data_IF_832509647213
#
_entry.id   IF_832509647213
#
_cell.length_a   1.000
_cell.length_b   1.000
_cell.length_c   1.000
_cell.angle_alpha   90.00
_cell.angle_beta   90.00
_cell.angle_gamma   90.00
#
_symmetry.space_group_name_H-M   'P 1'
#
loop_
_entity.id
_entity.type
_entity.pdbx_description
1 polymer ?
#
# COMPACT_ATOMS: atom_id res chain seq x y z
N UNK A 1 -33.05 -44.31 17.64
CA UNK A 1 -31.99 -43.67 16.25
C UNK A 1 -31.94 -42.07 16.44
N UNK A 2 -31.18 -41.34 17.77
CA UNK A 2 -31.13 -40.43 17.48
C UNK A 2 -30.36 -39.38 16.51
N UNK A 3 -30.88 -38.67 15.73
CA UNK A 3 -30.35 -37.47 14.91
C UNK A 3 -29.78 -36.36 15.48
N UNK A 4 -28.49 -36.15 16.51
CA UNK A 4 -28.41 -34.93 17.38
C UNK A 4 -26.57 -34.64 17.21
N UNK A 5 -26.47 -34.49 16.12
CA UNK A 5 -24.65 -34.86 15.51
C UNK A 5 -24.98 -33.83 14.16
N UNK A 6 -25.51 -32.62 13.72
CA UNK A 6 -25.43 -32.02 12.73
C UNK A 6 -24.54 -30.87 13.32
N UNK A 7 -23.61 -30.75 14.31
CA UNK A 7 -22.79 -29.72 14.77
C UNK A 7 -22.03 -29.00 14.18
N UNK A 8 -22.14 -27.46 14.04
CA UNK A 8 -21.06 -26.41 13.14
C UNK A 8 -21.36 -26.44 11.99
N UNK A 9 -22.52 -26.05 11.45
CA UNK A 9 -22.30 -24.91 10.19
C UNK A 9 -23.10 -23.54 10.99
N UNK A 10 -23.25 -23.38 12.04
CA UNK A 10 -22.87 -21.74 12.18
C UNK A 10 -21.57 -21.61 11.42
N UNK A 11 -21.76 -21.26 10.48
CA UNK A 11 -21.33 -20.39 9.12
C UNK A 11 -20.29 -19.31 10.18
N UNK A 12 -19.16 -19.86 10.38
CA UNK A 12 -18.18 -18.92 11.24
C UNK A 12 -17.92 -17.84 10.47
N UNK A 13 -18.99 -16.91 10.58
CA UNK A 13 -19.17 -15.08 10.25
C UNK A 13 -17.16 -15.02 10.87
N UNK A 14 -16.31 -15.61 9.55
CA UNK A 14 -15.59 -15.01 9.77
C UNK A 14 -15.23 -13.28 9.24
N UNK A 15 -16.28 -12.71 9.83
CA UNK A 15 -16.13 -11.28 10.16
C UNK A 15 -14.72 -10.66 11.00
N UNK A 16 -13.84 -12.22 10.68
CA UNK A 16 -12.10 -11.89 10.86
C UNK A 16 -11.66 -10.87 10.13
N UNK A 17 -12.09 -9.59 10.00
CA UNK A 17 -11.20 -8.98 9.19
C UNK A 17 -10.85 -8.92 8.07
N UNK A 18 -11.91 -8.64 7.31
CA UNK A 18 -11.63 -7.74 5.95
C UNK A 18 -11.31 -6.37 6.19
N UNK A 19 -11.03 -6.06 7.53
CA UNK A 19 -9.75 -4.83 7.83
C UNK A 19 -8.31 -5.62 7.24
N UNK A 20 -7.57 -4.36 6.51
CA UNK A 20 -6.26 -4.00 6.21
C UNK A 20 -5.31 -4.52 5.99
N UNK A 21 -5.70 -5.18 4.32
CA UNK A 21 -4.35 -5.35 3.56
C UNK A 21 -4.69 -3.63 3.06
N UNK A 22 -5.53 -3.03 2.78
CA UNK A 22 -5.78 -1.74 1.92
C UNK A 22 -5.79 -0.24 3.39
N UNK A 23 -6.29 -1.01 4.40
CA UNK A 23 -7.30 0.00 5.56
C UNK A 23 -6.23 1.18 5.82
N UNK A 24 -4.87 1.34 5.89
CA UNK A 24 -4.05 2.39 5.77
C UNK A 24 -3.58 3.14 4.92
N UNK A 25 -4.09 2.35 3.11
CA UNK A 25 -3.75 3.13 1.91
C UNK A 25 -5.40 4.36 2.00
N UNK A 26 -6.66 3.44 2.69
CA UNK A 26 -7.72 3.73 2.60
C UNK A 26 -7.74 5.18 3.57
N UNK A 27 -7.35 4.85 4.57
CA UNK A 27 -7.28 6.09 5.88
C UNK A 27 -6.72 7.14 5.07
N UNK A 28 -5.55 7.43 4.64
CA UNK A 28 -4.68 8.37 4.02
C UNK A 28 -4.99 8.74 2.58
N UNK A 29 -5.98 7.74 1.76
CA UNK A 29 -7.29 8.55 0.69
C UNK A 29 -8.28 9.25 1.32
N UNK A 30 -9.22 9.01 2.47
CA UNK A 30 -9.82 9.10 3.24
C UNK A 30 -9.47 10.67 3.81
N UNK A 31 -8.20 10.93 4.12
CA UNK A 31 -7.95 12.33 5.20
C UNK A 31 -7.66 12.81 3.65
N UNK A 32 -6.71 12.48 2.84
CA UNK A 32 -6.57 13.30 1.65
C UNK A 32 -7.85 14.08 0.76
N UNK A 33 -9.07 13.19 0.64
CA UNK A 33 -9.75 13.27 0.08
C UNK A 33 -10.84 14.72 0.80
N UNK A 34 -11.02 14.55 2.15
CA UNK A 34 -11.53 14.93 2.97
C UNK A 34 -11.01 16.41 3.25
N UNK A 35 -9.63 16.25 3.07
CA UNK A 35 -9.11 18.13 3.26
C UNK A 35 -9.07 18.62 2.00
N UNK A 36 -9.57 18.05 0.51
CA UNK A 36 -9.44 18.36 -0.60
C UNK A 36 -7.79 18.65 -0.97
N UNK A 37 -6.77 17.59 -0.37
CA UNK A 37 -5.36 17.94 -0.42
C UNK A 37 -4.50 16.64 -1.60
N UNK A 38 -5.53 16.38 -2.39
CA UNK A 38 -4.92 15.43 -3.37
C UNK A 38 -3.79 15.68 -3.96
N UNK A 39 -4.25 17.34 -4.45
CA UNK A 39 -3.46 17.84 -5.86
C UNK A 39 -2.36 18.04 -5.04
N UNK A 40 -2.17 18.71 -3.49
CA UNK A 40 -0.68 19.06 -2.90
C UNK A 40 0.18 17.69 -2.75
N UNK A 41 -0.56 16.75 -2.33
CA UNK A 41 0.23 15.55 -2.15
C UNK A 41 0.76 14.78 -3.43
N UNK A 42 0.31 15.19 -4.60
CA UNK A 42 0.54 14.62 -5.56
C UNK A 42 1.82 15.43 -6.03
N UNK A 43 1.87 16.80 -6.11
CA UNK A 43 2.97 17.60 -6.52
C UNK A 43 4.44 17.45 -5.36
N UNK A 44 4.53 16.61 -4.91
CA UNK A 44 5.17 16.24 -3.79
C UNK A 44 6.52 15.01 -4.26
N UNK A 45 5.89 14.58 -5.39
CA UNK A 45 6.35 13.30 -5.53
C UNK A 45 6.71 12.41 -4.98
N UNK A 46 6.18 11.93 -3.60
CA UNK A 46 6.68 11.22 -2.35
C UNK A 46 7.14 9.84 -2.60
N UNK A 47 6.11 8.72 -3.62
CA UNK A 47 6.25 7.40 -3.99
C UNK A 47 7.82 7.81 -5.06
N UNK A 48 8.16 8.38 -5.77
CA UNK A 48 9.28 8.27 -6.50
C UNK A 48 10.57 9.22 -6.19
N UNK A 49 10.48 9.51 -5.03
CA UNK A 49 11.48 10.24 -3.76
C UNK A 49 11.91 9.03 -3.21
N UNK A 50 10.50 8.22 -2.59
CA UNK A 50 10.92 7.04 -1.97
C UNK A 50 11.72 5.85 -2.43
N UNK A 51 11.42 5.45 -3.90
CA UNK A 51 11.72 4.63 -4.59
C UNK A 51 13.52 4.95 -5.82
N UNK A 52 13.77 6.46 -5.31
CA UNK A 52 14.54 6.84 -5.58
C UNK A 52 16.14 6.47 -4.75
N UNK A 53 15.76 7.11 -3.69
CA UNK A 53 16.27 6.85 -2.31
C UNK A 53 16.82 5.17 -2.07
N UNK A 54 15.85 3.99 -2.05
CA UNK A 54 16.14 3.09 -1.93
C UNK A 54 16.69 2.08 -3.23
N UNK A 55 16.47 2.47 -4.14
CA UNK A 55 17.41 2.56 -5.34
C UNK A 55 18.81 2.66 -5.08
N UNK A 56 19.38 4.16 -5.12
CA UNK A 56 20.22 4.31 -4.56
C UNK A 56 20.84 3.28 -2.94
N UNK A 57 20.57 3.46 -2.31
CA UNK A 57 20.72 2.54 -1.32
C UNK A 57 21.12 1.34 -1.73
N UNK A 58 20.29 0.14 -2.90
CA UNK A 58 20.68 -0.94 -3.28
C UNK A 58 21.81 -0.72 -3.96
N UNK A 59 22.16 0.15 -4.88
CA UNK A 59 23.28 -0.12 -5.55
C UNK A 59 24.55 0.67 -4.94
N UNK A 60 24.30 1.30 -3.83
CA UNK A 60 25.55 1.25 -2.81
C UNK A 60 26.13 0.09 -2.19
N UNK A 61 24.71 -0.85 -1.66
CA UNK A 61 25.18 -1.52 -1.00
C UNK A 61 25.24 -2.64 -1.79
N UNK A 62 25.12 -3.01 -3.09
CA UNK A 62 25.76 -3.68 -4.16
C UNK A 62 26.95 -3.65 -3.92
N UNK A 63 27.57 -2.41 -4.42
CA UNK A 63 29.25 -1.71 -4.47
C UNK A 63 29.65 -1.90 -3.67
N UNK A 64 29.42 -1.88 -2.07
CA UNK A 64 30.26 -2.06 -1.02
C UNK A 64 30.31 -3.88 -0.98
N UNK A 65 29.44 -4.52 -1.02
CA UNK A 65 29.51 -5.88 -1.23
C UNK A 65 30.53 -6.70 -2.37
N UNK A 66 31.23 -5.84 -3.06
CA UNK A 66 31.83 -6.68 -4.36
C UNK A 66 32.95 -5.98 -3.78
N UNK A 67 32.89 -4.62 -2.95
CA UNK A 67 34.55 -4.55 -2.37
C UNK A 67 34.88 -5.39 -1.55
N UNK A 68 33.96 -6.01 -0.44
CA UNK A 68 34.07 -6.54 0.57
C UNK A 68 34.36 -8.22 0.00
N UNK A 69 33.68 -8.52 -0.80
CA UNK A 69 34.13 -9.52 -1.58
C UNK A 69 36.14 -9.90 -2.01
N UNK A 70 36.23 -8.64 -3.02
CA UNK A 70 37.36 -8.55 -3.31
C UNK A 70 38.43 -8.65 -2.31
N UNK A 71 38.04 -7.59 -1.24
CA UNK A 71 39.02 -8.15 0.52
C UNK A 71 38.78 -9.08 0.77
N UNK A 72 37.99 -10.08 0.36
CA UNK A 72 37.67 -11.78 1.09
C UNK A 72 36.87 -11.02 2.35
N UNK A 73 36.46 -10.74 2.61
CA UNK A 73 35.86 -10.58 3.88
C UNK A 73 33.73 -10.80 3.76
N UNK A 74 34.03 -12.40 3.81
CA UNK A 74 32.94 -13.01 3.58
C UNK A 74 31.86 -12.33 4.50
N UNK A 75 32.24 -12.38 6.05
CA UNK A 75 31.25 -11.89 6.59
C UNK A 75 30.23 -10.46 6.14
N UNK A 76 30.95 -9.58 5.85
CA UNK A 76 30.69 -8.41 6.02
C UNK A 76 29.77 -8.77 4.72
N UNK A 77 30.70 -9.30 3.00
CA UNK A 77 29.71 -10.14 1.84
C UNK A 77 28.35 -10.06 2.28
N UNK A 78 28.63 -11.23 3.26
CA UNK A 78 27.14 -11.61 3.44
C UNK A 78 26.01 -10.92 3.92
N UNK A 79 26.72 -10.13 5.12
CA UNK A 79 25.57 -9.20 5.84
C UNK A 79 25.12 -8.36 4.99
N UNK A 80 25.79 -7.77 3.77
CA UNK A 80 25.32 -6.26 2.95
C UNK A 80 24.58 -7.43 1.75
N UNK A 81 24.42 -8.82 1.39
CA UNK A 81 23.57 -9.84 0.70
C UNK A 81 22.40 -9.42 1.43
N UNK A 82 22.18 -10.08 2.64
CA UNK A 82 20.86 -9.79 3.61
C UNK A 82 20.48 -8.12 3.42
N UNK A 83 21.35 -7.37 3.44
CA UNK A 83 20.81 -5.87 3.87
C UNK A 83 19.90 -5.92 2.08
N UNK A 84 20.51 -6.30 1.30
CA UNK A 84 20.28 -5.79 -0.31
C UNK A 84 18.87 -6.63 -0.31
N UNK A 85 18.44 -7.58 -0.04
CA UNK A 85 17.41 -8.47 0.43
C UNK A 85 16.34 -7.48 0.52
N UNK A 86 16.64 -6.96 2.05
CA UNK A 86 15.31 -6.20 3.12
C UNK A 86 15.29 -5.28 2.12
N UNK A 87 15.89 -4.40 1.70
CA UNK A 87 15.62 -2.94 0.39
C UNK A 87 14.52 -3.48 -0.47
N UNK A 88 14.91 -4.50 -0.63
CA UNK A 88 14.11 -4.78 -1.90
C UNK A 88 12.67 -5.41 -1.26
N UNK A 89 12.91 -6.01 -0.79
CA UNK A 89 11.29 -6.41 0.47
C UNK A 89 10.73 -4.86 0.54
N UNK A 90 11.41 -3.90 1.05
CA UNK A 90 11.04 -2.72 1.08
C UNK A 90 10.26 -2.11 -0.04
N UNK A 91 11.16 -1.90 -1.23
CA UNK A 91 10.94 -1.48 -2.37
C UNK A 91 9.36 -2.05 -2.73
N UNK A 92 9.14 -3.64 -3.01
CA UNK A 92 7.93 -3.76 -3.03
C UNK A 92 6.88 -3.91 -2.20
N UNK A 93 7.21 -3.46 -0.76
CA UNK A 93 5.89 -2.98 0.03
C UNK A 93 5.97 -1.81 -0.66
N UNK A 94 6.13 -0.58 -0.57
CA UNK A 94 6.09 0.66 -1.07
C UNK A 94 5.05 0.55 -2.69
N UNK A 95 5.78 -0.46 -3.66
CA UNK A 95 4.80 -0.98 -4.66
C UNK A 95 3.36 -0.83 -4.19
N UNK A 96 3.19 -1.84 -3.48
CA UNK A 96 1.74 -2.61 -3.31
C UNK A 96 1.47 -1.42 -2.38
N UNK A 97 1.81 -0.56 -1.55
CA UNK A 97 1.26 0.87 -0.91
C UNK A 97 0.68 1.77 -1.96
N UNK A 98 1.61 2.12 -2.97
CA UNK A 98 1.30 3.35 -4.14
C UNK A 98 0.00 2.55 -4.81
N UNK A 99 -0.12 1.14 -5.09
CA UNK A 99 -1.00 0.87 -5.99
C UNK A 99 -2.10 0.86 -4.73
N UNK A 100 -2.23 0.19 -3.71
CA UNK A 100 -3.32 0.56 -2.68
C UNK A 100 -4.03 1.49 -2.27
N UNK A 101 -3.05 2.79 -2.37
CA UNK A 101 -3.49 4.03 -2.03
C UNK A 101 -4.28 4.58 -3.62
N UNK A 102 -3.68 4.76 -4.86
CA UNK A 102 -3.72 4.85 -6.27
C UNK A 102 -5.44 4.54 -6.12
N UNK A 103 -5.47 3.29 -5.97
CA UNK A 103 -7.18 2.62 -5.91
C UNK A 103 -7.77 3.49 -4.94
N UNK A 104 -7.85 3.57 -3.57
CA UNK A 104 -8.34 4.09 -2.69
C UNK A 104 -8.68 5.35 -3.59
N UNK A 105 -7.73 6.06 -3.80
CA UNK A 105 -8.02 7.85 -4.32
C UNK A 105 -9.19 7.46 -5.37
N UNK A 106 -9.01 6.68 -6.29
CA UNK A 106 -9.69 6.62 -7.70
C UNK A 106 -11.47 6.38 -6.89
N UNK A 107 -11.43 5.20 -6.06
CA UNK A 107 -12.84 4.57 -5.41
C UNK A 107 -13.29 6.24 -4.83
N UNK A 108 -12.59 6.63 -3.96
CA UNK A 108 -13.67 7.98 -3.32
C UNK A 108 -13.81 8.58 -4.08
N UNK A 109 -12.63 9.35 -4.91
CA UNK A 109 -12.98 10.82 -6.02
C UNK A 109 -14.56 10.08 -6.81
N UNK A 110 -14.56 9.08 -7.49
CA UNK A 110 -15.45 8.15 -7.84
C UNK A 110 -17.09 8.28 -7.55
N UNK A 111 -17.49 8.31 -5.95
CA UNK A 111 -18.14 8.63 -5.31
C UNK A 111 -18.79 10.12 -5.37
N UNK A 112 -17.73 11.01 -5.13
CA UNK A 112 -17.80 12.21 -4.86
C UNK A 112 -18.63 12.76 -6.25
N UNK A 113 -18.09 12.39 -7.17
CA UNK A 113 -18.68 12.50 -8.39
C UNK A 113 -20.41 11.93 -8.40
N UNK A 114 -20.61 11.12 -8.08
CA UNK A 114 -21.88 10.01 -8.48
C UNK A 114 -22.67 11.10 -7.05
N UNK A 115 -22.28 11.90 -6.10
CA UNK A 115 -22.73 12.61 -5.13
C UNK A 115 -23.52 13.78 -5.67
N UNK A 116 -22.73 14.58 -6.27
CA UNK A 116 -22.83 15.79 -7.01
C UNK A 116 -23.67 15.76 -8.31
N UNK A 117 -24.10 14.20 -9.26
CA UNK A 117 -25.12 14.16 -9.98
C UNK A 117 -26.47 14.10 -9.26
N UNK A 118 -26.44 13.60 -8.00
CA UNK A 118 -28.28 13.67 -7.98
C UNK A 118 -28.55 14.71 -7.30
N UNK A 119 -28.23 15.85 -6.88
CA UNK A 119 -28.57 17.24 -6.63
C UNK A 119 -29.63 18.04 -7.76
N UNK A 120 -28.30 17.82 -8.93
CA UNK A 120 -29.21 18.65 -10.06
C UNK A 120 -30.46 17.75 -11.03
N UNK A 121 -30.98 16.66 -10.86
CA UNK A 121 -32.13 16.10 -10.97
C UNK A 121 -33.32 16.19 -10.25
N UNK A 122 -33.36 17.13 -9.22
CA UNK A 122 -34.58 17.15 -8.66
C UNK A 122 -35.20 18.94 -8.10
N UNK A 123 -34.33 19.80 -9.09
CA UNK A 123 -34.53 21.16 -9.24
C UNK A 123 -35.34 21.42 -9.85
N UNK A 124 -36.06 21.10 -11.25
CA UNK A 124 -36.91 21.62 -12.41
C UNK A 124 -38.22 21.01 -12.55
N UNK A 125 -38.22 20.43 -10.95
CA UNK A 125 -39.77 19.96 -11.12
C UNK A 125 -40.83 20.87 -10.10
N UNK A 126 -40.58 22.47 -9.98
CA UNK A 126 -41.74 23.13 -9.49
C UNK A 126 -42.14 24.60 -10.15
#
# INVERSE_FOLDING_TARGET
MSLNEDLAVAGSFNEQFIFVEDGFSIGIAYVLTLLNQQFFFNSLNWFDSVFNKIHSEVIKCKNEQKLALKAKDESLARLLALKQSQLNEQLEEFKRLMYSLNSALTFLQANEVCDENIEETYLDDF
#
